data_IF_260690874608
#
_entry.id   IF_260690874608
#
_cell.length_a   1.000
_cell.length_b   1.000
_cell.length_c   1.000
_cell.angle_alpha   90.00
_cell.angle_beta   90.00
_cell.angle_gamma   90.00
#
_symmetry.space_group_name_H-M   'P 1'
#
loop_
_entity.id
_entity.type
_entity.pdbx_description
1 polymer ?
#
# COMPACT_ATOMS: atom_id res chain seq x y z
N UNK A 1 5.50 11.35 4.39
CA UNK A 1 4.02 11.78 4.03
C UNK A 1 4.70 13.22 3.69
N UNK A 2 3.79 14.19 3.40
CA UNK A 2 4.09 15.34 2.94
C UNK A 2 3.76 16.66 3.56
N UNK A 3 3.76 17.62 4.03
CA UNK A 3 3.54 18.83 4.51
C UNK A 3 3.30 19.61 3.09
N UNK A 4 2.47 20.13 2.67
CA UNK A 4 2.48 21.53 2.23
C UNK A 4 2.81 22.68 2.98
N UNK A 5 3.67 23.49 2.86
CA UNK A 5 3.77 25.00 3.39
C UNK A 5 3.07 26.36 2.41
N UNK A 6 2.84 27.31 3.43
CA UNK A 6 2.01 28.23 2.50
C UNK A 6 2.79 28.84 1.31
N UNK A 7 3.89 28.47 0.89
CA UNK A 7 4.79 28.77 0.16
C UNK A 7 4.29 27.80 -1.25
N UNK A 8 3.62 26.84 -1.05
CA UNK A 8 3.56 25.42 -2.07
C UNK A 8 4.79 24.48 -1.94
N UNK A 9 5.79 24.78 -1.31
CA UNK A 9 6.76 23.80 -1.09
C UNK A 9 6.27 22.42 -0.35
N UNK A 10 7.19 21.75 -0.63
CA UNK A 10 6.45 19.86 -0.13
C UNK A 10 7.46 19.70 0.91
N UNK A 11 7.38 19.68 2.11
CA UNK A 11 8.55 19.43 3.57
C UNK A 11 8.20 17.48 3.92
N UNK A 12 8.62 16.56 3.38
CA UNK A 12 8.67 15.52 4.22
C UNK A 12 8.83 15.73 5.35
N UNK A 13 7.68 14.56 6.36
CA UNK A 13 7.26 14.95 7.66
C UNK A 13 7.78 13.09 8.36
N UNK A 14 8.84 12.51 8.37
CA UNK A 14 9.03 11.31 8.72
C UNK A 14 8.21 11.06 10.10
N UNK A 15 8.65 12.04 10.95
CA UNK A 15 7.50 11.48 12.26
C UNK A 15 6.36 11.04 12.25
N UNK A 16 5.74 11.55 11.09
CA UNK A 16 3.94 11.38 10.64
C UNK A 16 4.03 10.32 9.92
N UNK A 17 5.27 9.67 9.08
CA UNK A 17 5.06 8.83 7.94
C UNK A 17 4.76 7.19 8.77
N UNK A 18 5.51 7.37 10.12
CA UNK A 18 5.43 6.16 10.85
C UNK A 18 4.10 5.73 11.61
N UNK A 19 3.40 6.71 12.24
CA UNK A 19 2.57 6.77 12.65
C UNK A 19 1.32 6.53 11.69
N UNK A 20 1.19 7.14 10.50
CA UNK A 20 0.42 6.54 9.36
C UNK A 20 0.32 5.43 8.86
N UNK A 21 1.46 4.83 9.21
CA UNK A 21 2.24 3.51 8.41
C UNK A 21 1.38 2.60 9.30
N UNK A 22 1.85 2.49 10.68
CA UNK A 22 0.65 1.66 12.10
C UNK A 22 -0.23 1.92 11.87
N UNK A 23 -1.14 3.16 11.57
CA UNK A 23 -2.32 2.86 11.15
C UNK A 23 -2.85 2.33 10.56
N UNK A 24 -2.54 2.78 9.20
CA UNK A 24 -2.68 1.52 7.98
C UNK A 24 -2.52 0.19 8.41
N UNK A 25 -1.89 -0.14 9.02
CA UNK A 25 -0.86 -1.73 9.20
C UNK A 25 -2.51 -2.52 10.09
N UNK A 26 -2.49 -1.31 11.17
CA UNK A 26 -3.87 -2.03 11.84
C UNK A 26 -5.34 -2.17 11.46
N UNK A 27 -5.53 -1.49 10.18
CA UNK A 27 -6.94 -1.07 9.70
C UNK A 27 -6.72 -1.84 8.72
N UNK A 28 -5.80 -2.34 8.23
CA UNK A 28 -5.54 -3.63 7.21
C UNK A 28 -5.51 -5.07 7.96
N UNK A 29 -5.04 -5.31 9.35
CA UNK A 29 -4.90 -6.34 10.25
C UNK A 29 -6.26 -6.71 10.30
N UNK A 30 -6.75 -5.81 10.73
CA UNK A 30 -8.62 -5.74 11.59
C UNK A 30 -8.99 -6.40 9.92
N UNK A 31 -9.36 -5.66 9.12
CA UNK A 31 -10.12 -6.20 7.95
C UNK A 31 -10.05 -7.34 7.36
N UNK A 32 -8.57 -7.70 7.18
CA UNK A 32 -8.25 -9.04 6.69
C UNK A 32 -8.76 -10.03 7.88
N UNK A 33 -8.38 -10.11 8.98
CA UNK A 33 -8.64 -10.52 9.94
C UNK A 33 -10.28 -11.30 10.23
N UNK A 34 -11.14 -9.65 9.63
CA UNK A 34 -13.04 -10.59 9.64
C UNK A 34 -12.72 -11.04 8.69
N UNK A 35 -12.02 -11.29 7.65
CA UNK A 35 -12.22 -11.92 6.27
C UNK A 35 -11.98 -13.27 6.63
N UNK A 36 -11.28 -13.88 7.39
CA UNK A 36 -10.44 -14.98 7.52
C UNK A 36 -9.76 -15.13 7.02
N UNK A 37 -8.51 -14.25 6.78
CA UNK A 37 -7.10 -14.11 6.89
C UNK A 37 -6.38 -14.25 7.75
N UNK A 38 -5.10 -15.20 7.79
CA UNK A 38 -4.18 -15.30 9.11
C UNK A 38 -3.12 -13.95 8.51
N UNK A 39 -3.14 -12.82 9.26
CA UNK A 39 -2.11 -11.78 8.93
C UNK A 39 -0.93 -11.84 9.93
N UNK A 40 0.22 -11.98 9.27
CA UNK A 40 1.87 -11.77 9.28
C UNK A 40 2.21 -10.48 9.25
N UNK A 41 2.26 -9.24 9.94
CA UNK A 41 2.93 -8.28 10.07
C UNK A 41 4.28 -7.66 9.99
N UNK A 42 4.69 -7.24 9.10
CA UNK A 42 6.55 -6.71 9.01
C UNK A 42 6.69 -5.87 10.03
N UNK A 43 7.49 -5.49 10.47
CA UNK A 43 7.77 -4.09 11.31
C UNK A 43 8.37 -3.25 10.62
N UNK A 44 7.05 -1.68 11.07
CA UNK A 44 7.18 -1.05 10.36
C UNK A 44 8.76 -0.03 10.60
N UNK A 45 9.98 0.16 10.18
CA UNK A 45 10.75 0.82 10.22
C UNK A 45 11.99 0.68 9.52
N UNK A 46 13.14 1.24 9.37
CA UNK A 46 14.00 1.09 8.13
C UNK A 46 15.17 0.04 8.54
N UNK A 47 15.34 0.02 10.48
CA UNK A 47 16.18 -0.78 11.22
C UNK A 47 15.60 -1.89 10.93
N UNK A 48 14.79 -2.99 10.64
CA UNK A 48 14.30 -3.98 10.43
C UNK A 48 14.30 -5.04 9.25
N UNK A 49 14.42 -4.09 8.59
CA UNK A 49 14.91 -4.53 6.88
C UNK A 49 15.72 -4.79 6.29
N UNK A 50 15.97 -6.49 6.02
CA UNK A 50 17.15 -7.22 4.86
C UNK A 50 17.11 -6.38 3.91
N UNK A 51 18.43 -6.34 3.17
CA UNK A 51 18.42 -6.18 2.02
C UNK A 51 17.69 -6.89 1.46
N UNK A 52 17.35 -7.66 0.95
CA UNK A 52 16.17 -8.36 0.36
C UNK A 52 14.75 -8.02 0.04
N UNK A 53 14.11 -7.73 1.50
CA UNK A 53 13.24 -7.02 1.70
C UNK A 53 12.81 -5.42 1.06
N UNK A 54 14.34 -4.90 1.19
CA UNK A 54 14.54 -3.32 0.69
C UNK A 54 14.71 -3.45 -0.58
N UNK A 55 15.05 -4.19 -1.58
CA UNK A 55 14.99 -5.22 -3.01
C UNK A 55 13.72 -4.85 -3.35
N UNK A 56 13.33 -5.71 -2.98
CA UNK A 56 11.75 -6.10 -3.27
C UNK A 56 10.79 -4.58 -2.75
N UNK A 57 10.76 -3.85 -1.51
CA UNK A 57 10.15 -2.72 -1.48
C UNK A 57 10.40 -1.58 -2.53
N UNK A 58 11.50 -1.55 -3.28
CA UNK A 58 11.62 -0.87 -3.99
C UNK A 58 11.56 -1.27 -5.14
N UNK A 59 11.59 -2.66 -5.71
CA UNK A 59 10.59 -3.05 -7.23
C UNK A 59 9.10 -2.40 -7.07
N UNK A 60 8.68 -3.16 -6.00
CA UNK A 60 7.26 -2.71 -5.57
C UNK A 60 6.87 -1.16 -5.88
N UNK A 61 7.90 -0.78 -5.58
CA UNK A 61 7.68 1.39 -5.69
C UNK A 61 7.38 1.64 -7.29
N UNK A 62 8.81 1.16 -7.85
CA UNK A 62 8.05 1.28 -9.21
C UNK A 62 7.12 0.64 -10.24
N UNK A 63 6.60 -0.76 -9.45
CA UNK A 63 5.81 -1.69 -10.49
C UNK A 63 4.01 -0.77 -9.93
N UNK A 64 4.18 0.10 -8.67
CA UNK A 64 2.88 0.51 -8.14
C UNK A 64 2.80 2.04 -9.15
N UNK A 65 3.54 2.37 -9.41
CA UNK A 65 3.89 3.97 -10.10
C UNK A 65 3.76 3.45 -12.01
N UNK A 66 4.14 2.03 -12.17
CA UNK A 66 3.24 1.59 -13.24
C UNK A 66 2.23 1.50 -13.64
N UNK A 67 1.41 0.91 -12.28
CA UNK A 67 -0.10 0.34 -12.37
C UNK A 67 -0.74 1.77 -12.31
N UNK A 68 -0.36 2.47 -11.59
CA UNK A 68 -1.08 3.99 -11.35
C UNK A 68 -1.11 4.59 -12.62
N UNK A 69 0.24 4.65 -13.53
CA UNK A 69 -0.09 5.49 -14.53
C UNK A 69 -0.52 4.56 -15.73
N UNK A 70 -0.01 3.40 -16.11
CA UNK A 70 -0.90 2.66 -17.16
C UNK A 70 -1.78 1.98 -17.40
N UNK A 71 -2.06 1.64 -16.05
CA UNK A 71 -3.38 1.03 -15.95
C UNK A 71 -4.90 1.52 -15.49
N UNK A 72 -4.98 2.33 -14.47
CA UNK A 72 -5.84 3.08 -14.04
C UNK A 72 -5.21 4.53 -14.34
N UNK A 73 -4.51 5.41 -14.53
CA UNK A 73 -4.14 6.65 -14.32
C UNK A 73 -3.96 7.40 -16.14
N UNK A 74 -4.06 8.67 -15.85
CA UNK A 74 -4.35 9.18 -17.57
C UNK A 74 -3.02 8.27 -18.63
N UNK A 75 -2.55 7.89 -18.45
CA UNK A 75 -1.64 6.95 -19.72
C UNK A 75 -1.89 5.62 -19.88
N UNK A 76 -3.19 5.24 -20.25
CA UNK A 76 -3.90 3.71 -20.13
C UNK A 76 -3.25 3.50 -21.04
N UNK A 77 -2.62 2.05 -21.03
CA UNK A 77 -2.64 1.30 -21.84
C UNK A 77 -3.20 0.47 -22.30
N UNK A 78 -3.93 0.25 -23.23
CA UNK A 78 -5.44 -0.70 -23.03
C UNK A 78 -4.86 -2.38 -22.74
N UNK A 79 -3.74 -2.65 -23.52
CA UNK A 79 -2.99 -3.69 -23.44
C UNK A 79 -2.80 -4.37 -21.69
N UNK A 80 -2.24 -3.47 -21.04
CA UNK A 80 -2.11 -3.28 -19.59
C UNK A 80 -2.96 -3.79 -18.91
N UNK A 81 -4.45 -2.56 -19.24
CA UNK A 81 -5.95 -3.24 -18.95
C UNK A 81 -6.37 -4.81 -18.85
N UNK A 82 -6.05 -5.42 -20.44
CA UNK A 82 -6.77 -6.61 -21.13
C UNK A 82 -5.84 -7.74 -20.53
N UNK A 83 -4.15 -7.18 -19.58
CA UNK A 83 -3.66 -8.15 -19.49
C UNK A 83 -2.76 -7.59 -18.22
N UNK A 84 -3.21 -7.79 -17.01
CA UNK A 84 -2.36 -7.55 -15.82
C UNK A 84 -1.27 -8.29 -15.49
N UNK A 85 -0.34 -7.76 -16.04
CA UNK A 85 0.87 -8.66 -15.59
C UNK A 85 2.02 -7.97 -15.33
N UNK A 86 2.26 -7.78 -13.94
CA UNK A 86 3.04 -6.85 -12.84
C UNK A 86 3.82 -8.16 -12.32
N UNK A 87 5.00 -7.98 -11.89
CA UNK A 87 5.90 -8.94 -11.27
C UNK A 87 7.08 -7.97 -10.05
N UNK A 88 7.09 -7.96 -9.12
CA UNK A 88 8.43 -8.12 -8.14
C UNK A 88 9.40 -8.50 -7.54
N UNK A 89 9.48 -9.41 -8.96
CA UNK A 89 10.48 -10.38 -8.28
C UNK A 89 10.52 -11.73 -7.61
N UNK A 90 11.22 -12.57 -7.24
CA UNK A 90 10.64 -14.25 -6.51
C UNK A 90 10.41 -13.52 -4.81
N UNK A 91 9.37 -14.01 -4.32
CA UNK A 91 9.15 -13.61 -3.37
C UNK A 91 8.94 -15.39 -2.26
N UNK A 92 9.71 -16.41 -2.93
CA UNK A 92 9.65 -17.35 -2.55
C UNK A 92 10.39 -17.38 -0.94
N UNK A 93 11.52 -16.79 -0.99
CA UNK A 93 12.72 -16.93 0.32
C UNK A 93 11.54 -16.15 1.34
N UNK A 94 11.06 -15.01 1.05
CA UNK A 94 11.33 -14.20 2.10
C UNK A 94 9.34 -14.75 2.68
N UNK A 95 8.26 -15.76 1.89
CA UNK A 95 7.49 -16.18 2.17
C UNK A 95 7.72 -17.12 3.05
N UNK A 96 8.45 -18.15 2.57
CA UNK A 96 9.09 -19.49 3.68
C UNK A 96 9.92 -19.21 4.95
N UNK A 97 10.09 -18.15 4.81
CA UNK A 97 10.79 -17.71 5.66
C UNK A 97 10.22 -17.15 7.33
N UNK A 98 8.82 -16.49 6.74
CA UNK A 98 7.58 -16.34 7.60
C UNK A 98 6.28 -16.94 7.53
N UNK A 99 6.27 -18.22 7.24
CA UNK A 99 5.29 -19.22 6.74
C UNK A 99 4.18 -18.68 6.61
N UNK A 100 4.44 -17.70 5.06
CA UNK A 100 2.65 -17.12 4.57
C UNK A 100 2.92 -17.42 2.90
N UNK A 101 1.66 -17.42 2.65
CA UNK A 101 1.29 -18.13 1.05
C UNK A 101 1.82 -16.75 0.11
N UNK A 102 1.41 -15.34 0.74
CA UNK A 102 1.49 -14.13 -0.34
C UNK A 102 2.03 -13.24 0.88
N UNK A 103 1.88 -11.69 0.04
CA UNK A 103 2.35 -10.85 0.48
C UNK A 103 1.37 -9.69 -0.41
N UNK A 104 1.02 -8.66 1.04
CA UNK A 104 0.70 -7.25 1.08
C UNK A 104 1.36 -6.38 1.14
N UNK A 105 1.80 -5.91 -0.12
CA UNK A 105 2.20 -4.64 -0.21
C UNK A 105 1.41 -3.53 -0.20
N UNK A 106 1.89 -2.69 0.70
CA UNK A 106 0.84 -1.47 1.31
C UNK A 106 2.07 0.08 0.69
N UNK A 107 0.99 0.95 0.26
CA UNK A 107 1.83 2.54 -0.01
C UNK A 107 0.84 3.61 0.23
N UNK A 108 1.42 4.38 1.31
CA UNK A 108 0.54 5.62 1.68
C UNK A 108 1.08 6.66 1.09
N UNK A 109 0.30 7.70 0.52
CA UNK A 109 1.06 8.55 -0.11
C UNK A 109 -0.38 9.79 0.99
N UNK A 110 0.23 10.68 1.65
CA UNK A 110 -0.59 11.38 2.50
C UNK A 110 -0.12 12.87 2.14
N UNK A 111 -0.56 14.04 1.57
CA UNK A 111 -0.21 15.11 2.02
C UNK A 111 -1.53 16.14 2.22
N UNK A 112 -0.80 16.99 3.49
CA UNK A 112 -1.70 17.82 4.48
C UNK A 112 -1.01 19.66 4.49
N UNK A 113 -2.08 20.09 4.29
CA UNK A 113 -1.53 21.80 4.39
C UNK A 113 -2.68 21.86 5.38
N UNK A 114 -2.72 23.03 6.15
CA UNK A 114 -3.93 24.26 7.06
C UNK A 114 -4.91 24.35 6.36
N UNK A 115 -5.30 23.65 5.16
CA UNK A 115 -6.64 23.67 4.28
C UNK A 115 -7.48 22.69 4.53
N UNK A 116 -6.11 21.38 4.01
CA UNK A 116 -7.05 20.32 3.54
C UNK A 116 -6.02 19.21 3.13
N UNK A 117 -6.30 18.04 3.92
CA UNK A 117 -5.63 16.95 3.50
C UNK A 117 -5.50 15.83 1.98
N UNK A 118 -4.67 14.85 1.75
CA UNK A 118 -5.05 14.15 0.66
C UNK A 118 -4.63 12.74 1.00
N UNK A 119 -5.44 11.85 1.55
CA UNK A 119 -4.59 10.39 1.48
C UNK A 119 -4.88 9.52 0.75
N UNK A 120 -4.35 8.79 -0.16
CA UNK A 120 -4.10 7.95 -1.11
C UNK A 120 -3.45 6.35 -0.68
N UNK A 121 -4.08 5.70 -0.84
CA UNK A 121 -3.66 4.12 -0.13
C UNK A 121 -3.79 2.81 -1.44
N UNK A 122 -2.83 2.68 -1.63
CA UNK A 122 -2.59 1.70 -2.64
C UNK A 122 -1.95 0.35 -2.06
N UNK A 123 -2.82 -1.13 -2.50
CA UNK A 123 -2.46 -2.10 -1.89
C UNK A 123 -1.87 -2.73 -3.20
N UNK A 124 -1.27 -4.01 -3.23
CA UNK A 124 -0.95 -4.63 -4.26
C UNK A 124 -0.60 -6.36 -3.30
N UNK A 125 -1.57 -7.53 -4.02
CA UNK A 125 -1.39 -9.17 -3.35
C UNK A 125 -0.51 -9.45 -4.66
N UNK A 126 0.59 -9.73 -4.13
CA UNK A 126 1.81 -10.62 -4.80
C UNK A 126 1.87 -12.36 -4.33
N UNK A 127 2.07 -12.93 -5.17
CA UNK A 127 2.27 -14.86 -4.76
C UNK A 127 3.73 -14.73 -4.56
N UNK A 128 4.21 -16.23 -4.44
CA UNK A 128 5.51 -16.74 -4.15
C UNK A 128 6.77 -16.59 -5.37
N UNK A 129 5.81 -16.10 -6.76
CA UNK A 129 6.92 -15.99 -7.42
C UNK A 129 6.88 -14.10 -7.68
N UNK A 130 6.14 -13.63 -7.10
CA UNK A 130 6.13 -12.30 -7.20
C UNK A 130 5.28 -11.50 -7.74
N UNK A 131 4.35 -12.42 -8.55
CA UNK A 131 3.68 -11.87 -9.30
C UNK A 131 2.27 -11.01 -8.38
N UNK A 132 1.34 -9.98 -9.45
CA UNK A 132 0.66 -9.29 -8.87
C UNK A 132 -0.61 -9.70 -9.00
N UNK A 133 -1.31 -10.67 -8.43
CA UNK A 133 -2.62 -11.33 -8.49
C UNK A 133 -3.50 -9.99 -8.28
N UNK A 134 -3.41 -9.21 -7.50
CA UNK A 134 -4.29 -7.98 -7.43
C UNK A 134 -3.89 -6.58 -7.22
N UNK A 135 -4.63 -5.82 -7.16
CA UNK A 135 -4.40 -4.36 -6.80
C UNK A 135 -5.48 -3.80 -6.39
N UNK A 136 -5.75 -2.95 -5.38
CA UNK A 136 -6.60 -1.86 -5.14
C UNK A 136 -5.86 -0.71 -4.79
N UNK A 137 -6.41 0.72 -4.97
CA UNK A 137 -5.99 1.60 -4.53
C UNK A 137 -7.19 2.90 -4.42
N UNK A 138 -7.72 3.87 -3.05
CA UNK A 138 -8.47 4.47 -3.22
C UNK A 138 -7.69 6.16 -2.40
N UNK A 139 -8.37 7.05 -2.44
CA UNK A 139 -7.99 8.41 -2.19
C UNK A 139 -8.98 8.78 -1.10
N UNK A 140 -8.79 9.43 0.00
CA UNK A 140 -9.45 10.75 1.01
C UNK A 140 -9.23 11.81 0.59
N UNK A 141 -10.11 13.20 1.16
CA UNK A 141 -9.50 14.47 0.95
C UNK A 141 -10.22 14.62 2.04
N UNK A 142 -10.76 13.99 3.15
CA UNK A 142 -11.42 14.29 4.26
C UNK A 142 -9.97 15.11 5.11
N UNK A 143 -10.74 16.17 6.29
CA UNK A 143 -9.96 17.38 6.90
C UNK A 143 -9.24 16.46 7.83
N UNK A 144 -9.51 15.22 8.51
CA UNK A 144 -8.96 14.34 9.79
C UNK A 144 -7.65 13.85 8.91
N UNK A 145 -7.72 13.26 7.41
CA UNK A 145 -6.64 12.51 7.14
C UNK A 145 -6.61 11.54 7.20
N UNK A 146 -5.62 11.13 7.40
CA UNK A 146 -5.12 9.05 7.62
C UNK A 146 -4.76 9.10 9.19
N UNK A 147 -4.52 10.29 9.92
CA UNK A 147 -3.90 10.02 11.22
C UNK A 147 -5.37 9.90 12.07
N UNK A 148 -6.77 9.76 11.37
CA UNK A 148 -7.51 9.75 12.11
C UNK A 148 -8.18 8.18 12.07
N UNK A 149 -7.87 7.55 13.09
CA UNK A 149 -8.34 6.12 12.91
C UNK A 149 -9.83 5.43 12.12
N UNK A 150 -10.92 6.60 12.45
CA UNK A 150 -11.95 5.97 11.81
C UNK A 150 -11.72 6.12 10.12
N UNK A 151 -11.16 7.35 9.62
CA UNK A 151 -11.14 7.78 8.71
C UNK A 151 -10.28 6.84 7.77
N UNK A 152 -8.74 6.55 8.30
CA UNK A 152 -8.08 5.24 7.75
C UNK A 152 -8.74 3.85 7.66
N UNK A 153 -9.69 3.53 8.50
CA UNK A 153 -10.40 2.48 8.57
C UNK A 153 -11.47 2.29 7.41
N UNK A 154 -11.96 3.47 7.45
CA UNK A 154 -13.01 3.34 6.21
C UNK A 154 -12.19 3.60 4.79
N UNK A 155 -10.74 4.60 4.70
CA UNK A 155 -10.09 4.08 3.44
C UNK A 155 -9.52 2.98 2.84
N UNK A 156 -9.30 2.12 3.99
CA UNK A 156 -8.74 0.61 4.17
C UNK A 156 -9.80 0.52 3.76
N UNK A 157 -11.42 -0.32 4.08
CA UNK A 157 -12.28 -0.38 3.62
C UNK A 157 -12.35 -0.54 2.35
N UNK A 158 -12.85 0.52 1.62
CA UNK A 158 -12.72 1.06 0.40
C UNK A 158 -11.82 0.87 -0.94
N UNK A 159 -10.53 0.61 -0.48
CA UNK A 159 -9.43 -0.10 -0.89
C UNK A 159 -9.79 -1.27 -0.95
N UNK A 160 -10.17 -2.37 -0.50
CA UNK A 160 -10.18 -3.64 -0.05
C UNK A 160 -11.72 -4.54 -0.51
N UNK A 161 -12.69 -3.51 -0.74
CA UNK A 161 -13.55 -3.41 -1.70
C UNK A 161 -14.04 -4.94 -2.37
N UNK A 162 -12.87 -4.77 -3.49
CA UNK A 162 -12.82 -5.95 -4.11
C UNK A 162 -11.16 -7.04 -4.02
N UNK A 163 -11.40 -7.35 -2.69
CA UNK A 163 -10.20 -8.18 -2.39
C UNK A 163 -10.36 -9.59 -2.81
N UNK A 164 -9.65 -10.24 -3.29
CA UNK A 164 -9.80 -11.85 -3.15
C UNK A 164 -10.44 -12.43 -2.04
N UNK A 165 -11.52 -13.15 -1.49
CA UNK A 165 -12.07 -13.72 -0.96
C UNK A 165 -10.31 -15.03 -0.09
N UNK A 166 -10.62 -15.12 0.85
CA UNK A 166 -9.68 -16.48 1.44
C UNK A 166 -9.39 -18.07 1.11
N UNK A 167 -9.77 -18.09 -0.50
CA UNK A 167 -9.11 -19.08 -1.43
C UNK A 167 -8.01 -18.77 -2.45
N UNK A 168 -6.67 -18.90 -2.18
CA UNK A 168 -5.71 -19.12 -2.63
C UNK A 168 -5.32 -20.57 -2.56
#
# INVERSE_FOLDING_TARGET
>A
MYEELPDGRLKQRSDRSEAAGLSVQQALVTELTARDFRVLTYPVGATHRTAELQEVLNLYRAVNKSIQLHTFGPQVFTAKQTQFEYSVGPLTTLLQQNGADAFVFVRVLYRFSLQQSRSFVSLGLADATGTILWYGANGSREAAGIEDPDNTTLLVKKVLANFPEARL
#
